data_IF_456892932031
#
_entry.id   IF_456892932031
#
_cell.length_a   1.000
_cell.length_b   1.000
_cell.length_c   1.000
_cell.angle_alpha   90.00
_cell.angle_beta   90.00
_cell.angle_gamma   90.00
#
_symmetry.space_group_name_H-M   'P 1'
#
loop_
_entity.id
_entity.type
_entity.pdbx_description
1 polymer ?
#
# COMPACT_ATOMS: atom_id res chain seq x y z
N UNK A 1 -26.51 5.43 -2.05
CA UNK A 1 -25.11 5.95 -1.49
C UNK A 1 -24.17 4.48 -1.37
N UNK A 2 -24.34 3.72 -0.18
CA UNK A 2 -23.90 2.73 0.29
C UNK A 2 -23.32 1.86 -0.71
N UNK A 3 -23.95 1.41 -1.90
CA UNK A 3 -24.50 0.36 -3.33
C UNK A 3 -23.15 1.37 -3.92
N UNK A 4 -23.08 2.96 -3.76
CA UNK A 4 -22.66 3.18 -5.30
C UNK A 4 -20.94 3.29 -4.35
N UNK A 5 -20.83 3.70 -3.47
CA UNK A 5 -19.21 3.38 -3.01
C UNK A 5 -18.78 2.37 -3.15
N UNK A 6 -19.76 0.81 -2.81
CA UNK A 6 -19.14 -0.54 -3.44
C UNK A 6 -18.72 -0.79 -4.38
N UNK A 7 -19.73 -0.08 -5.53
CA UNK A 7 -19.63 0.01 -6.70
C UNK A 7 -18.12 0.29 -6.98
N UNK A 8 -17.88 1.43 -6.96
CA UNK A 8 -16.45 2.62 -6.95
C UNK A 8 -15.73 1.93 -6.82
N UNK A 9 -15.84 0.94 -5.22
CA UNK A 9 -14.28 0.26 -4.67
C UNK A 9 -14.32 -0.92 -5.36
N UNK A 10 -15.11 -1.55 -6.08
CA UNK A 10 -15.18 -3.14 -6.56
C UNK A 10 -14.45 -2.82 -8.30
N UNK A 11 -14.93 -1.44 -8.94
CA UNK A 11 -14.29 -1.13 -9.62
C UNK A 11 -13.37 -0.16 -10.43
N UNK A 12 -12.64 0.18 -9.19
CA UNK A 12 -11.08 -0.02 -8.35
C UNK A 12 -10.01 -0.63 -8.45
N UNK A 13 -10.74 -1.89 -7.08
CA UNK A 13 -10.21 -3.15 -7.34
C UNK A 13 -10.06 -4.04 -9.11
N UNK A 14 -10.60 -4.13 -9.76
CA UNK A 14 -10.97 -4.55 -10.79
C UNK A 14 -9.70 -4.06 -12.19
N UNK A 15 -9.34 -2.69 -11.89
CA UNK A 15 -8.72 -1.67 -12.24
C UNK A 15 -7.43 -2.32 -12.30
N UNK A 16 -6.91 -2.20 -10.77
CA UNK A 16 -5.88 -2.76 -10.64
C UNK A 16 -5.49 -4.06 -10.86
N UNK A 17 -6.75 -4.93 -10.84
CA UNK A 17 -6.35 -6.26 -11.46
C UNK A 17 -6.04 -5.75 -12.94
N UNK A 18 -6.47 -5.20 -13.88
CA UNK A 18 -6.01 -5.16 -15.34
C UNK A 18 -4.74 -3.97 -15.48
N UNK A 19 -4.30 -3.06 -14.38
CA UNK A 19 -2.59 -2.82 -14.73
C UNK A 19 -1.64 -3.93 -14.37
N UNK A 20 -2.04 -4.86 -13.30
CA UNK A 20 -1.05 -6.00 -12.75
C UNK A 20 -0.75 -6.79 -14.38
N UNK A 21 -2.21 -7.06 -14.81
CA UNK A 21 -2.05 -8.35 -16.69
C UNK A 21 -1.78 -7.10 -17.40
N UNK A 22 -1.63 -5.77 -17.66
CA UNK A 22 -1.14 -5.02 -18.47
C UNK A 22 0.38 -4.97 -18.52
N UNK A 23 1.12 -4.97 -17.40
CA UNK A 23 2.45 -4.32 -17.16
C UNK A 23 2.95 -6.09 -16.84
N UNK A 24 2.29 -7.22 -16.69
CA UNK A 24 2.79 -8.44 -16.71
C UNK A 24 2.54 -9.18 -18.19
N UNK A 25 1.97 -8.86 -18.99
CA UNK A 25 1.77 -10.07 -20.07
C UNK A 25 1.88 -8.82 -21.36
N UNK A 26 2.66 -8.83 -22.49
CA UNK A 26 2.42 -8.39 -23.86
C UNK A 26 1.06 -8.49 -24.62
N UNK A 27 0.42 -7.46 -24.22
CA UNK A 27 -1.18 -7.28 -25.21
C UNK A 27 -0.74 -6.90 -26.18
N UNK A 28 -1.92 -7.44 -27.65
CA UNK A 28 -2.16 -7.14 -28.88
C UNK A 28 -2.33 -5.86 -28.92
N UNK A 29 -2.16 -4.93 -29.96
CA UNK A 29 -2.56 -3.73 -29.90
C UNK A 29 -4.17 -3.67 -29.66
N UNK A 30 -5.06 -4.26 -29.80
CA UNK A 30 -6.51 -4.26 -29.97
C UNK A 30 -7.04 -4.37 -28.38
N UNK A 31 -6.18 -5.28 -27.57
CA UNK A 31 -6.44 -5.40 -26.37
C UNK A 31 -6.28 -4.12 -25.26
N UNK A 32 -4.73 -3.52 -26.06
CA UNK A 32 -4.41 -2.46 -24.96
C UNK A 32 -4.94 -1.52 -25.65
N UNK A 33 -5.72 -1.30 -26.79
CA UNK A 33 -7.00 -0.24 -26.75
C UNK A 33 -7.85 -0.36 -26.11
N UNK A 34 -8.31 -1.60 -25.58
CA UNK A 34 -9.72 -1.77 -24.83
C UNK A 34 -9.21 -1.36 -23.63
N UNK A 35 -7.88 -1.41 -22.92
CA UNK A 35 -7.25 -1.20 -21.48
C UNK A 35 -7.44 0.03 -21.28
N UNK A 36 -6.95 0.53 -22.16
CA UNK A 36 -6.66 2.12 -22.10
C UNK A 36 -8.11 2.99 -22.19
N UNK A 37 -9.24 2.48 -22.88
CA UNK A 37 -10.67 2.38 -23.36
C UNK A 37 -11.26 3.05 -21.81
N UNK A 38 -10.55 1.35 -21.02
CA UNK A 38 -11.24 0.95 -19.92
C UNK A 38 -10.97 1.42 -18.32
N UNK A 39 -9.53 2.30 -18.87
CA UNK A 39 -8.78 3.23 -17.46
C UNK A 39 -9.10 4.63 -17.97
N UNK A 40 -9.56 5.13 -18.72
CA UNK A 40 -10.44 6.87 -18.88
C UNK A 40 -11.76 6.62 -18.83
N UNK A 41 -12.77 5.24 -18.65
CA UNK A 41 -13.83 5.47 -17.98
C UNK A 41 -13.75 5.19 -16.97
N UNK A 42 -12.62 4.70 -15.90
CA UNK A 42 -12.45 4.66 -14.51
C UNK A 42 -12.49 5.72 -14.06
N UNK A 43 -11.34 6.65 -14.78
CA UNK A 43 -11.38 8.12 -14.17
C UNK A 43 -12.01 8.66 -14.41
N UNK A 44 -12.83 8.95 -15.60
CA UNK A 44 -13.74 9.80 -15.80
C UNK A 44 -14.95 9.40 -14.74
N UNK A 45 -15.41 7.98 -14.46
CA UNK A 45 -16.59 7.53 -13.27
C UNK A 45 -16.02 7.97 -12.22
N UNK A 46 -14.91 8.24 -11.62
CA UNK A 46 -13.85 8.43 -10.63
C UNK A 46 -14.26 10.27 -9.75
N UNK A 47 -14.22 11.05 -11.11
CA UNK A 47 -14.58 12.75 -10.90
C UNK A 47 -15.93 12.61 -10.80
N UNK A 48 -16.65 11.85 -11.77
CA UNK A 48 -18.17 11.67 -11.12
C UNK A 48 -18.68 11.82 -9.78
N UNK A 49 -17.62 10.90 -9.63
CA UNK A 49 -18.04 10.34 -7.92
C UNK A 49 -17.34 11.12 -6.99
N UNK A 50 -16.00 11.93 -7.09
CA UNK A 50 -15.85 12.75 -6.19
C UNK A 50 -16.24 14.19 -6.47
N UNK A 51 -17.06 14.27 -7.85
CA UNK A 51 -17.74 15.83 -7.41
C UNK A 51 -19.36 15.63 -7.08
N UNK A 52 -19.87 14.53 -6.89
CA UNK A 52 -21.39 14.21 -6.56
C UNK A 52 -20.96 13.95 -5.27
N UNK A 53 -19.93 13.78 -4.63
CA UNK A 53 -19.73 13.50 -3.18
C UNK A 53 -19.61 15.20 -1.79
N UNK A 54 -19.31 15.65 -3.15
CA UNK A 54 -18.63 17.05 -2.60
C UNK A 54 -19.97 18.08 -2.69
N UNK A 55 -20.84 17.69 -3.68
CA UNK A 55 -22.29 18.13 -3.66
C UNK A 55 -23.16 17.92 -3.43
N UNK A 56 -23.31 16.38 -2.42
CA UNK A 56 -24.71 16.51 -1.50
C UNK A 56 -23.80 16.57 -0.22
N UNK A 57 -24.69 17.27 0.74
CA UNK A 57 -24.04 18.10 1.84
C UNK A 57 -23.83 16.24 3.29
N UNK A 58 -24.71 15.37 2.91
CA UNK A 58 -25.06 14.34 3.67
C UNK A 58 -24.25 13.17 3.91
N UNK A 59 -23.15 13.24 2.03
CA UNK A 59 -22.42 12.32 2.14
C UNK A 59 -21.02 13.01 1.77
N UNK A 60 -20.61 13.94 2.57
CA UNK A 60 -19.33 14.51 2.48
C UNK A 60 -18.00 13.85 3.45
N UNK A 61 -16.88 13.38 2.43
CA UNK A 61 -15.58 12.38 2.98
C UNK A 61 -15.53 12.88 4.03
N UNK A 62 -14.83 11.41 5.01
CA UNK A 62 -14.22 12.56 6.01
C UNK A 62 -13.27 13.15 5.64
N UNK A 63 -12.60 14.24 6.71
CA UNK A 63 -11.91 15.48 6.79
C UNK A 63 -10.56 14.86 6.04
N UNK A 64 -10.25 13.54 6.73
CA UNK A 64 -9.05 12.81 6.46
C UNK A 64 -8.58 12.60 4.77
N UNK A 65 -9.52 12.54 3.87
CA UNK A 65 -9.13 12.03 2.75
C UNK A 65 -9.58 13.14 1.87
N UNK A 66 -9.49 14.51 2.03
CA UNK A 66 -9.27 15.69 1.47
C UNK A 66 -8.56 15.88 0.71
N UNK A 67 -7.23 15.40 1.28
CA UNK A 67 -6.07 15.69 0.42
C UNK A 67 -5.24 14.49 -0.55
N UNK A 68 -6.64 13.51 -0.34
CA UNK A 68 -6.17 12.23 -1.70
C UNK A 68 -6.92 12.79 -2.67
N UNK A 69 -8.46 13.30 -2.69
CA UNK A 69 -9.09 13.89 -3.41
C UNK A 69 -8.22 15.18 -4.13
N UNK A 70 -7.70 16.17 -3.32
CA UNK A 70 -7.34 17.19 -4.31
C UNK A 70 -5.97 16.97 -5.17
N UNK A 71 -5.13 15.70 -4.57
CA UNK A 71 -3.75 15.11 -5.45
C UNK A 71 -4.74 14.36 -6.71
N UNK A 72 -5.76 13.38 -6.00
CA UNK A 72 -5.97 13.17 -7.29
C UNK A 72 -6.44 13.92 -8.43
N UNK A 73 -7.27 15.14 -8.31
CA UNK A 73 -7.75 16.21 -9.06
C UNK A 73 -6.91 16.52 -9.96
N UNK A 74 -5.20 17.20 -8.81
CA UNK A 74 -4.37 17.98 -9.14
C UNK A 74 -3.46 17.37 -10.30
N UNK A 75 -3.13 15.82 -10.12
CA UNK A 75 -3.02 14.83 -11.10
C UNK A 75 -3.57 14.92 -12.31
N UNK A 76 -4.67 14.16 -12.48
CA UNK A 76 -5.40 14.12 -13.40
C UNK A 76 -5.55 15.25 -14.18
N UNK A 77 -5.66 16.86 -13.64
CA UNK A 77 -5.96 17.95 -14.31
C UNK A 77 -3.86 17.75 -15.64
N UNK A 78 -3.11 17.74 -14.35
CA UNK A 78 -1.63 17.91 -15.38
C UNK A 78 -1.73 17.04 -16.40
N UNK A 79 -2.49 15.72 -16.24
CA UNK A 79 -2.38 14.41 -17.32
C UNK A 79 -3.39 15.38 -18.22
N UNK A 80 -4.19 15.55 -18.21
CA UNK A 80 -5.23 16.42 -19.06
C UNK A 80 -4.11 17.30 -19.85
N UNK A 81 -4.03 18.05 -19.76
CA UNK A 81 -3.11 19.40 -19.80
C UNK A 81 -1.71 18.45 -20.64
N UNK A 82 -1.20 17.66 -20.43
CA UNK A 82 -0.31 17.46 -21.01
C UNK A 82 -1.00 16.07 -22.21
N UNK A 83 -1.91 15.74 -21.82
CA UNK A 83 -2.42 14.67 -22.99
C UNK A 83 -3.01 16.02 -24.26
N UNK A 84 -3.51 17.52 -24.31
CA UNK A 84 -3.79 18.12 -25.25
C UNK A 84 -2.67 18.88 -25.36
N UNK A 85 -1.33 18.19 -25.24
CA UNK A 85 -0.18 19.06 -25.77
C UNK A 85 -0.01 20.64 -24.98
N UNK A 86 -0.69 20.87 -24.15
CA UNK A 86 -0.32 22.22 -23.56
C UNK A 86 0.71 22.04 -22.79
N UNK A 87 1.25 21.22 -21.97
CA UNK A 87 2.39 21.64 -21.74
C UNK A 87 3.58 19.93 -21.56
N UNK A 88 4.42 20.21 -21.75
CA UNK A 88 5.19 19.08 -22.22
C UNK A 88 5.24 17.55 -21.40
N UNK A 89 5.32 16.57 -22.19
CA UNK A 89 4.79 15.52 -21.28
C UNK A 89 5.57 15.69 -20.14
N UNK A 90 5.08 15.04 -19.25
CA UNK A 90 5.69 14.36 -18.14
C UNK A 90 6.59 13.30 -18.25
N UNK A 91 7.81 13.39 -17.14
CA UNK A 91 8.83 12.92 -17.04
C UNK A 91 8.70 10.94 -17.48
N UNK A 92 7.67 10.66 -16.91
CA UNK A 92 7.63 9.38 -17.05
C UNK A 92 6.53 8.80 -18.06
N UNK A 93 6.27 9.76 -19.08
CA UNK A 93 5.50 9.45 -20.01
C UNK A 93 3.87 9.37 -19.52
N UNK A 94 2.52 9.77 -20.56
CA UNK A 94 1.32 9.44 -19.88
C UNK A 94 0.45 8.25 -19.75
N UNK A 95 1.23 7.03 -20.00
CA UNK A 95 0.59 6.10 -19.69
C UNK A 95 0.78 5.35 -18.33
N UNK A 96 1.96 5.45 -17.53
CA UNK A 96 2.51 5.85 -16.23
C UNK A 96 1.91 6.61 -15.27
N UNK A 97 1.37 7.86 -15.71
CA UNK A 97 0.76 8.93 -15.14
C UNK A 97 -0.95 8.36 -14.94
N UNK A 98 -0.91 7.75 -15.70
CA UNK A 98 -2.23 7.04 -16.05
C UNK A 98 -2.25 5.96 -14.82
N UNK A 99 -1.54 4.77 -14.74
CA UNK A 99 -1.38 4.01 -13.74
C UNK A 99 -1.68 4.55 -12.27
N UNK A 100 -0.77 5.67 -12.27
CA UNK A 100 -0.30 6.39 -10.99
C UNK A 100 -1.59 6.65 -10.55
N UNK A 101 -2.65 7.40 -11.32
CA UNK A 101 -4.10 8.22 -10.81
C UNK A 101 -4.78 7.11 -10.44
N UNK A 102 -4.91 5.80 -11.00
CA UNK A 102 -5.70 4.69 -10.44
C UNK A 102 -5.31 4.21 -9.48
N UNK A 103 -4.12 4.01 -8.92
CA UNK A 103 -3.38 4.05 -7.78
C UNK A 103 -4.27 4.87 -6.38
N UNK A 104 -3.77 6.37 -7.06
CA UNK A 104 -4.31 7.16 -6.43
C UNK A 104 -5.73 6.99 -5.82
N UNK A 105 -6.69 6.75 -7.03
CA UNK A 105 -8.42 6.67 -6.73
C UNK A 105 -8.93 4.95 -6.50
N UNK A 106 -7.77 4.02 -5.97
CA UNK A 106 -8.03 3.06 -5.46
C UNK A 106 -7.59 3.41 -4.08
N UNK A 107 -6.56 3.76 -3.63
CA UNK A 107 -5.94 4.06 -2.36
C UNK A 107 -7.80 4.95 -1.66
N UNK A 108 -7.57 6.54 -2.40
CA UNK A 108 -9.01 7.12 -2.15
C UNK A 108 -10.09 6.36 -1.55
N UNK A 109 -10.87 5.37 -2.49
CA UNK A 109 -11.81 4.72 -2.36
C UNK A 109 -11.28 3.50 -1.00
N UNK A 110 -9.60 2.72 -1.23
CA UNK A 110 -9.71 2.18 0.23
C UNK A 110 -10.02 2.70 1.01
N UNK A 111 -9.64 4.09 1.91
CA UNK A 111 -9.70 5.45 2.80
C UNK A 111 -10.82 5.74 3.12
N UNK A 112 -12.24 5.22 2.33
CA UNK A 112 -13.20 5.29 2.09
C UNK A 112 -14.43 4.10 2.97
N UNK A 113 -13.65 3.42 2.58
CA UNK A 113 -14.06 2.00 3.11
C UNK A 113 -14.27 1.56 4.45
N UNK A 114 -15.79 1.78 5.02
CA UNK A 114 -15.63 1.74 6.19
C UNK A 114 -15.72 -0.16 6.80
N UNK A 115 -14.54 -0.67 6.74
CA UNK A 115 -14.63 -2.17 7.20
C UNK A 115 -14.98 -1.98 8.42
N UNK A 116 -16.16 -2.71 8.52
CA UNK A 116 -16.88 -2.48 10.13
C UNK A 116 -16.57 -4.36 10.07
N UNK A 117 -14.97 -4.92 10.54
CA UNK A 117 -14.96 -6.37 11.02
C UNK A 117 -15.77 -7.05 11.85
N UNK A 118 -16.95 -7.39 11.39
CA UNK A 118 -17.30 -8.47 13.08
C UNK A 118 -16.28 -9.42 13.65
N UNK A 119 -16.00 -8.83 14.99
CA UNK A 119 -15.29 -9.70 15.47
C UNK A 119 -15.65 -11.08 15.98
N UNK A 120 -15.83 -11.99 15.21
CA UNK A 120 -16.37 -13.34 15.13
C UNK A 120 -14.94 -14.00 14.38
N UNK A 121 -14.61 -14.79 15.30
CA UNK A 121 -13.62 -16.60 15.72
C UNK A 121 -12.43 -16.27 14.96
N UNK A 122 -11.81 -15.18 14.49
CA UNK A 122 -10.57 -15.23 13.96
C UNK A 122 -9.19 -15.00 15.34
N UNK A 123 -8.45 -15.69 15.52
CA UNK A 123 -7.67 -15.94 16.51
C UNK A 123 -6.57 -14.98 16.32
N UNK A 124 -6.14 -13.79 16.45
CA UNK A 124 -5.20 -12.39 15.90
C UNK A 124 -3.74 -13.30 15.59
N UNK A 125 -3.30 -14.23 15.77
CA UNK A 125 -2.11 -14.96 15.28
C UNK A 125 -2.72 -15.85 13.79
N UNK A 126 -3.75 -16.33 13.96
CA UNK A 126 -4.33 -17.06 12.64
C UNK A 126 -4.56 -16.31 11.19
N UNK A 127 -5.10 -15.22 12.22
CA UNK A 127 -5.35 -13.63 10.89
C UNK A 127 -3.77 -13.15 10.52
N UNK A 128 -3.14 -13.05 11.29
CA UNK A 128 -1.74 -12.84 10.94
C UNK A 128 -1.32 -13.97 9.99
N UNK A 129 -0.86 -15.30 10.51
CA UNK A 129 -0.21 -16.71 9.66
C UNK A 129 -1.08 -16.07 8.29
N UNK A 130 -2.57 -15.93 8.22
CA UNK A 130 -3.03 -16.68 6.80
C UNK A 130 -2.78 -15.14 6.15
N UNK A 131 -2.51 -13.62 6.65
CA UNK A 131 -2.24 -13.32 6.00
C UNK A 131 -1.02 -12.71 5.16
N UNK A 132 0.19 -13.34 6.22
CA UNK A 132 1.78 -13.70 5.32
C UNK A 132 1.51 -14.47 4.55
N UNK A 133 0.77 -15.98 4.52
CA UNK A 133 0.87 -16.69 3.47
C UNK A 133 0.26 -16.37 2.09
N UNK A 134 -0.91 -15.50 2.08
CA UNK A 134 -1.78 -15.26 1.10
C UNK A 134 -1.11 -14.17 0.66
N UNK A 135 -0.15 -13.25 1.10
CA UNK A 135 0.82 -12.15 0.51
C UNK A 135 2.01 -13.06 0.02
N UNK A 136 2.54 -13.82 0.43
CA UNK A 136 3.83 -14.60 -0.19
C UNK A 136 3.00 -15.00 -1.27
N UNK A 137 2.14 -15.96 -1.36
CA UNK A 137 1.46 -16.39 -2.68
C UNK A 137 1.10 -15.72 -3.97
N UNK A 138 0.33 -14.10 -3.04
CA UNK A 138 0.22 -13.02 -4.44
C UNK A 138 1.07 -13.14 -4.91
N UNK A 139 2.33 -12.87 -3.78
CA UNK A 139 4.17 -12.04 -4.08
C UNK A 139 4.37 -13.13 -5.34
N UNK A 140 4.67 -14.79 -5.15
CA UNK A 140 4.62 -15.24 -5.86
C UNK A 140 4.44 -15.47 -7.51
N UNK A 141 3.03 -15.96 -7.09
CA UNK A 141 2.18 -15.28 -8.44
C UNK A 141 2.33 -13.86 -9.37
N UNK A 142 2.77 -12.53 -8.75
CA UNK A 142 2.98 -11.85 -9.34
C UNK A 142 4.22 -12.29 -9.60
N UNK A 143 5.31 -12.47 -9.47
CA UNK A 143 7.14 -12.66 -9.50
C UNK A 143 7.11 -13.66 -10.84
N UNK A 144 5.79 -14.57 -11.14
CA UNK A 144 5.89 -15.47 -11.84
C UNK A 144 5.27 -15.10 -13.45
N UNK A 145 4.85 -13.77 -13.53
CA UNK A 145 3.78 -13.13 -15.01
C UNK A 145 5.08 -12.93 -15.77
N UNK A 146 4.99 -13.31 -17.16
CA UNK A 146 5.99 -12.81 -18.00
C UNK A 146 7.14 -11.93 -17.95
N UNK A 147 6.16 -10.84 -17.61
CA UNK A 147 7.06 -9.40 -17.63
C UNK A 147 7.68 -9.47 -16.76
N UNK A 148 7.74 -10.18 -15.56
CA UNK A 148 8.72 -9.57 -14.24
C UNK A 148 10.27 -10.25 -14.68
N UNK A 149 10.34 -11.32 -15.23
CA UNK A 149 11.64 -11.70 -15.69
C UNK A 149 12.26 -12.08 -16.95
N UNK A 150 13.69 -11.98 -17.22
CA UNK A 150 13.97 -11.97 -18.48
C UNK A 150 13.69 -13.30 -18.95
N UNK A 151 13.90 -14.38 -18.51
CA UNK A 151 14.26 -16.16 -18.67
C UNK A 151 13.09 -16.81 -18.29
N UNK A 152 12.14 -15.97 -17.14
CA UNK A 152 10.92 -16.61 -16.65
C UNK A 152 11.67 -17.45 -15.54
N UNK A 153 10.77 -17.62 -14.22
CA UNK A 153 10.80 -17.78 -12.83
C UNK A 153 10.48 -19.22 -13.02
N UNK A 154 10.95 -20.41 -12.38
CA UNK A 154 10.25 -21.77 -11.56
C UNK A 154 9.64 -20.89 -10.39
N UNK A 155 7.98 -21.92 -10.03
CA UNK A 155 7.30 -21.70 -9.20
C UNK A 155 7.84 -21.28 -7.96
N UNK A 156 8.93 -22.91 -7.67
CA UNK A 156 9.84 -22.50 -6.15
C UNK A 156 11.05 -21.41 -5.75
N UNK A 157 11.35 -20.71 -6.99
CA UNK A 157 12.34 -20.00 -6.61
C UNK A 157 11.34 -18.42 -6.61
N UNK A 158 10.69 -18.51 -7.25
CA UNK A 158 9.64 -17.03 -7.15
C UNK A 158 9.00 -17.43 -5.41
N UNK A 159 8.30 -18.48 -5.07
CA UNK A 159 7.89 -18.77 -3.93
C UNK A 159 8.95 -18.30 -2.96
N UNK A 160 10.26 -18.78 -3.26
CA UNK A 160 11.35 -18.53 -1.83
C UNK A 160 11.63 -16.74 -2.14
N UNK A 161 11.40 -16.38 -3.25
CA UNK A 161 12.15 -14.97 -3.66
C UNK A 161 11.00 -13.83 -2.47
N UNK A 162 9.86 -14.10 -3.16
CA UNK A 162 9.03 -13.63 -2.26
C UNK A 162 8.51 -13.59 -1.12
N UNK A 163 9.12 -14.95 -0.14
CA UNK A 163 8.73 -15.25 1.02
C UNK A 163 10.19 -14.00 1.76
N UNK A 164 10.80 -14.55 0.74
CA UNK A 164 12.42 -13.91 1.79
C UNK A 164 11.67 -11.88 1.80
N UNK A 165 11.49 -11.76 0.54
CA UNK A 165 11.01 -9.89 0.57
C UNK A 165 10.22 -9.77 1.49
N UNK A 166 8.77 -10.99 1.77
CA UNK A 166 7.59 -10.32 2.53
C UNK A 166 8.24 -10.40 4.04
N UNK A 167 9.16 -11.42 4.21
CA UNK A 167 9.97 -11.82 5.56
C UNK A 167 11.02 -10.86 5.87
N UNK A 168 11.27 -9.80 4.98
CA UNK A 168 12.81 -8.89 4.64
C UNK A 168 14.16 -9.42 5.17
N UNK A 169 14.25 -10.93 5.30
CA UNK A 169 15.15 -11.76 4.63
C UNK A 169 16.44 -11.54 4.47
N UNK A 170 16.00 -10.93 3.26
CA UNK A 170 17.51 -10.67 2.19
C UNK A 170 17.90 -11.77 1.53
N UNK A 171 17.59 -13.16 1.55
CA UNK A 171 17.89 -14.12 0.81
C UNK A 171 17.27 -14.43 -0.44
N UNK A 172 18.32 -14.81 -1.12
CA UNK A 172 18.23 -14.50 -2.99
C UNK A 172 18.64 -16.23 -3.63
N UNK A 173 17.54 -16.59 -4.28
CA UNK A 173 17.92 -17.90 -5.39
C UNK A 173 19.02 -17.24 -6.65
N UNK A 174 18.07 -16.28 -6.78
CA UNK A 174 18.18 -15.34 -8.20
C UNK A 174 19.08 -14.34 -8.00
N UNK A 175 19.62 -13.73 -8.73
CA UNK A 175 20.12 -12.29 -8.82
C UNK A 175 19.41 -11.41 -8.66
N UNK A 176 19.03 -10.48 -7.67
CA UNK A 176 17.45 -9.56 -8.15
C UNK A 176 18.09 -8.58 -9.39
N UNK A 177 19.08 -8.08 -9.37
CA UNK A 177 19.34 -6.95 -10.07
C UNK A 177 19.20 -7.52 -11.73
N UNK A 178 19.75 -8.49 -11.90
CA UNK A 178 20.21 -9.11 -13.04
C UNK A 178 18.74 -10.01 -13.57
N UNK A 179 18.40 -10.48 -12.98
CA UNK A 179 17.40 -11.70 -13.59
C UNK A 179 15.66 -10.93 -13.69
N UNK A 180 15.83 -10.00 -12.62
CA UNK A 180 14.39 -9.31 -12.65
C UNK A 180 14.34 -8.34 -13.73
N UNK A 181 13.17 -8.02 -14.70
CA UNK A 181 12.95 -6.88 -14.66
C UNK A 181 12.65 -5.76 -13.93
N UNK A 182 12.95 -4.00 -14.33
CA UNK A 182 11.96 -3.54 -13.64
C UNK A 182 10.50 -3.62 -12.70
N UNK A 183 9.95 -4.54 -13.50
CA UNK A 183 8.61 -4.46 -12.72
C UNK A 183 8.44 -5.51 -12.50
N UNK A 184 9.30 -6.34 -11.93
CA UNK A 184 9.50 -7.81 -11.26
C UNK A 184 10.49 -7.35 -9.54
N UNK A 185 11.67 -6.16 -10.19
CA UNK A 185 12.20 -5.39 -9.14
C UNK A 185 11.14 -4.67 -8.18
N UNK A 186 10.89 -3.84 -8.97
CA UNK A 186 9.45 -3.03 -8.39
C UNK A 186 8.49 -3.72 -7.27
N UNK A 187 7.86 -5.11 -8.24
CA UNK A 187 7.05 -5.89 -7.03
C UNK A 187 8.20 -6.54 -5.82
N UNK A 188 9.24 -6.66 -6.20
CA UNK A 188 9.59 -7.12 -4.79
C UNK A 188 9.95 -6.39 -3.59
N UNK A 189 10.71 -4.80 -4.10
CA UNK A 189 10.11 -3.83 -3.28
C UNK A 189 8.98 -3.25 -2.70
N UNK A 190 7.71 -3.76 -3.52
CA UNK A 190 6.84 -3.23 -2.81
C UNK A 190 7.08 -4.84 -1.56
N UNK A 191 7.01 -5.89 -1.95
CA UNK A 191 6.54 -6.95 -1.02
C UNK A 191 7.59 -6.92 -0.06
N UNK A 192 8.30 -6.02 0.40
CA UNK A 192 9.77 -5.88 1.50
C UNK A 192 8.74 -4.84 2.19
N UNK A 193 8.22 -4.05 1.48
CA UNK A 193 7.62 -2.90 2.24
C UNK A 193 6.48 -3.37 2.64
N UNK A 194 5.40 -3.73 2.44
CA UNK A 194 3.92 -4.13 3.17
C UNK A 194 4.49 -6.11 3.95
N UNK A 195 5.52 -6.31 3.72
CA UNK A 195 6.18 -6.94 5.02
C UNK A 195 6.61 -6.29 5.89
N UNK A 196 7.60 -5.55 5.90
CA UNK A 196 8.08 -5.04 6.80
C UNK A 196 6.91 -3.66 7.60
N UNK A 197 6.11 -3.48 7.44
CA UNK A 197 4.67 -2.87 7.99
C UNK A 197 4.11 -4.28 8.89
N UNK A 198 3.66 -5.25 8.23
CA UNK A 198 3.20 -6.67 8.89
C UNK A 198 3.66 -6.67 10.11
N UNK A 199 5.18 -6.75 10.36
CA UNK A 199 5.85 -7.23 11.33
C UNK A 199 5.83 -6.04 12.24
N UNK A 200 6.09 -4.75 12.02
CA UNK A 200 5.82 -3.64 12.63
C UNK A 200 4.13 -3.41 13.60
N UNK A 201 3.46 -3.73 12.92
CA UNK A 201 2.55 -3.44 13.45
C UNK A 201 2.30 -5.03 14.53
N UNK A 202 2.52 -6.33 14.02
CA UNK A 202 2.41 -7.23 14.57
C UNK A 202 3.67 -7.08 16.44
N UNK A 203 4.67 -6.60 16.06
CA UNK A 203 5.33 -5.89 17.64
C UNK A 203 4.57 -4.89 18.30
N UNK A 204 4.06 -3.97 17.18
CA UNK A 204 2.97 -3.13 18.42
C UNK A 204 1.72 -4.15 18.94
N UNK A 205 1.30 -5.02 17.99
CA UNK A 205 0.24 -5.32 18.72
C UNK A 205 0.79 -5.97 20.01
N UNK A 206 1.32 -6.75 19.64
CA UNK A 206 2.20 -7.79 21.15
C UNK A 206 2.51 -7.00 22.09
N UNK A 207 3.31 -6.08 21.68
CA UNK A 207 3.76 -4.92 23.06
C UNK A 207 2.97 -4.34 23.66
N UNK A 208 1.48 -3.79 22.82
CA UNK A 208 0.00 -3.41 23.33
C UNK A 208 -0.50 -4.59 23.81
N UNK A 209 -0.68 -5.71 23.53
CA UNK A 209 -1.44 -7.04 24.74
C UNK A 209 -0.70 -7.79 25.74
N UNK A 210 0.98 -7.24 25.75
CA UNK A 210 1.66 -7.54 26.81
C UNK A 210 1.70 -6.40 28.03
N UNK A 211 1.28 -4.68 27.09
CA UNK A 211 1.55 -3.69 27.73
C UNK A 211 0.29 -3.31 28.85
N UNK A 212 -1.12 -4.51 28.10
CA UNK A 212 -1.85 -4.53 29.13
C UNK A 212 -1.98 -5.39 30.53
N UNK A 213 -1.12 -5.79 30.95
CA UNK A 213 -0.99 -6.51 32.33
C UNK A 213 0.48 -5.60 33.13
N UNK A 214 0.60 -4.60 32.93
CA UNK A 214 1.48 -4.33 33.89
C UNK A 214 0.92 -3.59 34.47
N UNK A 215 0.28 -3.64 36.03
CA UNK A 215 -0.41 -2.80 36.79
C UNK A 215 0.77 -1.32 37.03
N UNK A 216 -0.11 -0.28 37.36
CA UNK A 216 1.50 0.52 37.70
C UNK A 216 2.33 0.65 38.89
N UNK A 217 2.11 -0.20 39.72
CA UNK A 217 2.54 -1.21 40.26
C UNK A 217 3.98 -1.81 39.68
N UNK A 218 3.52 -2.58 38.78
CA UNK A 218 4.88 -3.36 37.81
C UNK A 218 5.52 -2.34 37.12
N UNK A 219 5.24 -1.14 37.02
CA UNK A 219 5.65 -0.62 36.11
C UNK A 219 6.74 0.59 36.90
N UNK A 220 6.11 0.82 38.86
CA UNK A 220 6.88 1.16 39.54
C UNK A 220 8.26 0.13 40.08
N UNK A 221 7.57 -1.14 40.03
CA UNK A 221 8.64 -2.08 40.45
C UNK A 221 10.28 -2.13 39.66
N UNK A 222 9.46 -1.83 38.49
CA UNK A 222 10.80 -1.60 37.42
C UNK A 222 11.60 -0.59 37.39
N UNK A 223 10.84 0.57 38.11
CA UNK A 223 11.44 1.65 38.34
C UNK A 223 12.00 1.90 39.26
N UNK A 224 12.06 0.75 40.38
CA UNK A 224 12.52 0.79 41.22
C UNK A 224 13.69 -0.12 41.59
N UNK A 225 13.65 -1.40 40.90
CA UNK A 225 14.35 -2.61 39.99
C UNK A 225 15.71 -1.94 39.04
N UNK A 226 14.75 -0.95 38.08
CA UNK A 226 15.72 -0.06 37.19
C UNK A 226 16.20 1.14 38.24
N UNK A 227 17.34 1.16 38.66
CA UNK A 227 17.76 2.31 39.57
C UNK A 227 18.05 3.60 38.73
N UNK A 228 16.75 4.11 38.27
CA UNK A 228 16.89 5.11 37.42
C UNK A 228 16.73 6.41 37.78
N UNK A 229 17.46 6.53 39.19
CA UNK A 229 17.37 8.07 39.71
C UNK A 229 18.57 8.91 39.01
N UNK A 230 17.62 9.13 37.99
CA UNK A 230 18.87 10.19 37.54
C UNK A 230 18.21 11.60 36.31
N UNK A 231 16.50 11.41 37.00
CA UNK A 231 16.22 12.86 36.66
C UNK A 231 16.39 14.10 36.92
N UNK A 232 17.03 14.08 38.71
CA UNK A 232 17.16 15.04 38.98
C UNK A 232 18.91 15.32 38.45
N UNK A 233 19.76 14.84 38.51
CA UNK A 233 21.02 14.66 38.15
C UNK A 233 21.24 16.10 36.49
N UNK A 234 20.26 15.48 35.91
CA UNK A 234 20.24 16.16 34.47
C UNK A 234 19.82 17.44 34.78
N UNK A 235 18.57 17.62 35.80
CA UNK A 235 18.23 19.42 36.08
C UNK A 235 19.45 19.73 36.72
N UNK A 236 20.25 19.46 37.38
CA UNK A 236 21.15 19.80 38.06
C UNK A 236 22.47 20.15 36.98
N UNK A 237 22.96 19.14 36.26
CA UNK A 237 23.44 19.85 35.12
C UNK A 237 23.51 20.60 34.14
N UNK A 238 21.90 20.59 33.87
CA UNK A 238 21.67 21.71 33.24
C UNK A 238 21.68 23.35 33.97
N UNK A 239 21.86 23.03 35.27
CA UNK A 239 21.79 24.32 36.45
C UNK A 239 23.02 24.38 35.95
N UNK A 240 24.25 23.49 36.55
CA UNK A 240 25.52 23.93 36.03
C UNK A 240 26.28 24.48 34.71
N UNK A 241 25.10 24.34 33.59
CA UNK A 241 25.59 24.54 32.34
C UNK A 241 25.40 26.25 32.01
N UNK A 242 24.49 26.69 32.88
CA UNK A 242 23.48 27.73 32.81
C UNK A 242 24.09 28.69 33.58
N UNK A 243 24.84 28.32 34.33
CA UNK A 243 25.51 29.14 35.66
C UNK A 243 26.92 29.35 35.58
#
# INVERSE_FOLDING_TARGET
MKVLRRIAFWLSTISIIIILLDLGFDQTPFIQDLIDGTYLIVLSLGLILIVFRYLTPSERPRKNVWFLDLLFLLVFILVTLAYLDWIAAPVFGIPTWIHLLIWIFFFREFFLLDINLNRRYLNPAQFFITSFILMTLLGALVLMLPRATYEGISFLDALFTATSAVCVTGLIVVDTGTYFTPFGQTSIVILIQLGGLGIMTLTSYFSYFFRGGTTYENQLLLKDMTNADKIAEVFETLKKILL
#
